data_IF_470993096223
#
_entry.id   IF_470993096223
#
_cell.length_a   1.000
_cell.length_b   1.000
_cell.length_c   1.000
_cell.angle_alpha   90.00
_cell.angle_beta   90.00
_cell.angle_gamma   90.00
#
_symmetry.space_group_name_H-M   'P 1'
#
loop_
_entity.id
_entity.type
_entity.pdbx_description
1 polymer ?
#
# COMPACT_ATOMS: atom_id res chain seq x y z
N UNK A 1 5.82 -3.20 3.65
CA UNK A 1 4.94 -4.52 2.75
C UNK A 1 4.22 -5.72 3.32
N UNK A 2 3.17 -5.99 3.62
CA UNK A 2 2.56 -7.25 3.98
C UNK A 2 3.11 -8.75 3.21
N UNK A 3 3.01 -9.45 3.90
CA UNK A 3 4.00 -11.08 3.65
C UNK A 3 2.65 -11.25 2.96
N UNK A 4 2.84 -12.18 1.84
CA UNK A 4 1.82 -13.33 0.91
C UNK A 4 2.24 -14.41 1.48
N UNK A 5 1.83 -15.15 2.59
CA UNK A 5 1.99 -16.42 2.90
C UNK A 5 1.33 -17.76 1.89
N UNK A 6 0.16 -17.55 1.08
CA UNK A 6 0.21 -18.55 0.35
C UNK A 6 -0.98 -18.13 -0.91
N UNK A 7 -1.11 -18.50 -1.95
CA UNK A 7 -1.93 -18.40 -2.93
C UNK A 7 -2.92 -19.72 -3.31
N UNK A 8 -3.80 -19.97 -2.57
CA UNK A 8 -4.87 -21.07 -2.85
C UNK A 8 -5.93 -20.99 -3.75
N UNK A 9 -6.32 -22.20 -4.34
CA UNK A 9 -7.74 -22.09 -4.75
C UNK A 9 -8.47 -23.25 -4.33
N UNK A 10 -9.47 -22.81 -3.96
CA UNK A 10 -10.79 -23.32 -3.64
C UNK A 10 -12.22 -23.84 -4.11
N UNK A 11 -12.76 -24.17 -5.11
CA UNK A 11 -13.79 -24.04 -5.33
C UNK A 11 -13.76 -22.90 -6.83
N UNK A 12 -12.16 -22.75 -7.22
CA UNK A 12 -12.49 -22.15 -8.74
C UNK A 12 -12.57 -20.78 -8.42
N UNK A 13 -11.97 -20.24 -7.29
CA UNK A 13 -11.27 -19.12 -6.38
C UNK A 13 -10.42 -19.04 -5.80
N UNK A 14 -9.94 -18.00 -6.30
CA UNK A 14 -8.60 -17.57 -5.99
C UNK A 14 -8.23 -17.04 -4.71
N UNK A 15 -7.88 -17.87 -3.54
CA UNK A 15 -7.42 -16.87 -2.07
C UNK A 15 -6.29 -16.58 -2.17
N UNK A 16 -6.03 -15.25 -1.54
CA UNK A 16 -4.68 -14.33 -1.42
C UNK A 16 -4.25 -14.84 0.74
N UNK A 17 -3.77 -15.86 0.98
CA UNK A 17 -3.52 -16.08 3.03
C UNK A 17 -2.15 -14.46 2.64
N UNK A 18 -2.40 -13.50 3.81
CA UNK A 18 -1.55 -13.07 3.96
C UNK A 18 -1.33 -12.23 5.67
N UNK A 19 -0.23 -11.56 5.90
CA UNK A 19 0.05 -11.07 7.35
C UNK A 19 -1.02 -10.44 7.60
N UNK A 20 -1.73 -10.72 8.88
CA UNK A 20 -2.28 -10.02 9.59
C UNK A 20 -1.83 -8.69 10.75
N UNK A 21 -1.18 -7.82 10.24
CA UNK A 21 -0.43 -7.08 10.75
C UNK A 21 -1.59 -5.74 11.92
N UNK A 22 -2.99 -6.17 11.56
CA UNK A 22 -3.82 -5.46 12.70
C UNK A 22 -4.05 -3.59 11.72
N UNK A 23 -3.56 -3.29 10.43
CA UNK A 23 -3.70 -2.31 9.90
C UNK A 23 -5.08 -1.84 9.56
N UNK A 24 -5.24 -0.46 9.97
CA UNK A 24 -6.15 0.30 9.40
C UNK A 24 -6.07 1.29 7.94
N UNK A 25 -7.05 1.29 7.49
CA UNK A 25 -7.23 2.31 6.07
C UNK A 25 -6.95 3.31 6.47
N UNK A 26 -5.64 4.13 5.13
CA UNK A 26 -5.58 5.92 5.87
C UNK A 26 -6.47 6.70 5.76
N UNK A 27 -7.70 6.14 5.22
CA UNK A 27 -9.01 7.54 5.51
C UNK A 27 -9.78 7.15 6.13
N UNK A 28 -9.46 6.13 7.25
CA UNK A 28 -10.19 6.08 8.98
C UNK A 28 -9.52 6.65 9.63
N UNK A 29 -8.18 6.66 9.45
CA UNK A 29 -6.69 6.92 10.36
C UNK A 29 -7.37 8.77 10.14
N UNK A 30 -7.26 9.06 8.84
CA UNK A 30 -7.27 10.79 8.67
C UNK A 30 -8.93 11.57 8.96
N UNK A 31 -9.95 10.45 9.20
CA UNK A 31 -11.31 11.08 8.70
C UNK A 31 -11.26 12.15 10.26
N UNK A 32 -10.30 12.04 11.41
CA UNK A 32 -10.50 12.50 12.28
C UNK A 32 -9.80 13.36 13.02
N UNK A 33 -8.36 13.05 12.26
CA UNK A 33 -6.96 13.92 12.42
C UNK A 33 -6.49 14.35 11.31
N UNK A 34 -6.11 16.20 11.37
CA UNK A 34 -5.60 17.06 11.03
C UNK A 34 -4.09 16.71 10.81
N UNK A 35 -3.12 16.20 9.67
CA UNK A 35 -1.77 16.30 9.85
C UNK A 35 -1.44 17.78 9.45
N UNK A 36 0.09 17.90 10.54
CA UNK A 36 0.49 19.25 10.47
C UNK A 36 1.74 18.76 9.61
N UNK A 37 1.93 20.20 8.64
CA UNK A 37 3.03 19.50 7.72
C UNK A 37 4.42 18.74 7.42
N UNK A 38 4.91 18.59 8.67
CA UNK A 38 5.97 17.70 9.30
C UNK A 38 5.31 16.08 9.15
N UNK A 39 4.21 15.74 9.62
CA UNK A 39 3.53 14.39 9.97
C UNK A 39 2.71 14.67 7.94
N UNK A 40 2.69 15.26 7.76
CA UNK A 40 1.95 14.60 6.50
C UNK A 40 3.37 14.86 5.69
N UNK A 41 4.29 15.44 5.53
CA UNK A 41 6.17 14.99 4.66
C UNK A 41 6.38 13.36 5.44
N UNK A 42 6.34 13.43 6.75
CA UNK A 42 6.88 12.02 6.94
C UNK A 42 5.75 10.78 6.17
N UNK A 43 4.56 11.13 6.49
CA UNK A 43 4.08 10.07 5.59
C UNK A 43 3.76 9.91 4.11
N UNK A 44 4.27 10.70 3.40
CA UNK A 44 4.23 11.32 2.24
C UNK A 44 5.77 10.11 1.91
N UNK A 45 6.50 10.76 2.60
CA UNK A 45 7.57 9.92 2.02
C UNK A 45 7.63 8.57 2.55
N UNK A 46 7.11 8.05 2.93
CA UNK A 46 6.86 6.79 3.21
C UNK A 46 6.37 5.81 2.49
N UNK A 47 5.33 6.22 1.88
CA UNK A 47 4.44 6.07 0.67
C UNK A 47 5.40 6.11 -0.53
N UNK A 48 6.19 7.58 -0.71
CA UNK A 48 6.87 7.06 -2.53
C UNK A 48 7.93 6.24 -2.09
N UNK A 49 8.42 5.86 -0.77
CA UNK A 49 9.72 5.13 -0.32
C UNK A 49 8.89 3.54 -0.83
N UNK A 50 8.01 3.44 -0.53
CA UNK A 50 7.89 2.00 -0.54
C UNK A 50 6.75 1.78 -2.38
N UNK A 51 6.41 3.20 -3.13
CA UNK A 51 5.91 2.55 -4.60
C UNK A 51 7.31 2.69 -5.11
N UNK A 52 8.64 3.44 -4.51
CA UNK A 52 9.90 3.13 -4.93
C UNK A 52 10.62 2.11 -5.44
N UNK A 53 10.56 1.52 -4.19
CA UNK A 53 10.73 -0.44 -4.37
C UNK A 53 9.99 -1.06 -4.99
N UNK A 54 8.90 -0.63 -5.31
CA UNK A 54 7.94 -1.82 -6.22
C UNK A 54 8.50 -1.36 -7.49
N UNK A 55 9.04 -0.20 -7.98
CA UNK A 55 9.03 0.25 -9.19
C UNK A 55 10.86 -0.44 -9.50
N UNK A 56 11.75 -0.53 -8.68
CA UNK A 56 12.85 -0.97 -9.01
C UNK A 56 12.80 -2.68 -9.12
N UNK A 57 11.74 -2.99 -8.74
CA UNK A 57 11.04 -4.63 -9.18
C UNK A 57 10.32 -4.36 -10.69
N UNK A 58 10.36 -3.16 -11.18
CA UNK A 58 9.45 -3.27 -12.55
C UNK A 58 7.73 -3.89 -12.61
N UNK A 59 7.46 -3.90 -11.36
CA UNK A 59 6.19 -4.06 -10.94
C UNK A 59 5.59 -2.77 -11.08
N UNK A 60 4.43 -2.35 -12.06
CA UNK A 60 3.32 -1.00 -11.94
C UNK A 60 2.01 -1.76 -10.78
N UNK A 61 2.43 -0.64 -9.90
CA UNK A 61 1.07 -1.14 -8.64
C UNK A 61 0.11 0.10 -9.09
N UNK A 62 -0.99 -0.80 -10.55
CA UNK A 62 -1.67 -0.07 -11.08
C UNK A 62 -2.77 0.88 -10.32
N UNK A 63 -2.83 1.01 -9.33
CA UNK A 63 -4.06 2.04 -8.62
C UNK A 63 -3.12 3.49 -8.42
N UNK A 64 -1.98 2.67 -8.13
CA UNK A 64 -0.63 4.43 -7.29
C UNK A 64 0.17 4.36 -8.77
N UNK A 65 -0.26 4.40 -9.70
CA UNK A 65 0.81 4.80 -11.14
C UNK A 65 1.46 6.24 -10.66
N UNK A 66 2.86 6.32 -10.87
CA UNK A 66 3.75 7.29 -10.85
C UNK A 66 3.83 8.15 -12.42
N UNK A 67 3.16 7.54 -13.27
CA UNK A 67 2.91 7.91 -14.82
C UNK A 67 2.09 8.67 -15.06
N UNK A 68 1.05 8.89 -14.02
CA UNK A 68 0.57 10.16 -13.74
C UNK A 68 1.13 11.59 -14.05
N UNK A 69 1.80 11.78 -14.80
CA UNK A 69 2.84 12.77 -14.95
C UNK A 69 2.33 13.61 -16.01
N UNK A 70 1.38 13.90 -17.01
CA UNK A 70 1.38 15.08 -17.60
C UNK A 70 0.71 16.12 -17.40
#
# INVERSE_FOLDING_TARGET
>A
MVKVYNLENYENLLYMVMEDFGGESLDKILFNISLNPKQFLQLAISIITSLGKIHERNIIHKDINPSQGY
#
